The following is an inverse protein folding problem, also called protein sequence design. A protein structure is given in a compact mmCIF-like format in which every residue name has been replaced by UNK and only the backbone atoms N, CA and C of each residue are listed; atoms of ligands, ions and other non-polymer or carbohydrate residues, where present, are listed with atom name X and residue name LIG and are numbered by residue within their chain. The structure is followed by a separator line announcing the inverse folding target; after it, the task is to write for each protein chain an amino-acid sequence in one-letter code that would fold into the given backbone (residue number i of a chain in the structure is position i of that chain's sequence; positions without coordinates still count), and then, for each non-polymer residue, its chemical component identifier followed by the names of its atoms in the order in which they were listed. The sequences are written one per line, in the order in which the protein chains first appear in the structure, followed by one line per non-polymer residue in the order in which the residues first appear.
data_IF_609538080932
#
_entry.id   IF_609538080932
#
_cell.length_a   1.000
_cell.length_b   1.000
_cell.length_c   1.000
_cell.angle_alpha   90.00
_cell.angle_beta   90.00
_cell.angle_gamma   90.00
#
_symmetry.space_group_name_H-M   'P 1'
#
loop_
_entity.id
_entity.type
_entity.pdbx_description
1 polymer ?
#
# COMPACT_ATOMS: atom_id res chain seq x y z
N UNK A 1 -8.78 -16.82 -25.22
CA UNK A 1 -9.48 -17.15 -23.58
C UNK A 1 -8.85 -16.84 -22.15
N UNK A 2 -7.71 -17.51 -22.26
CA UNK A 2 -7.06 -17.33 -20.82
C UNK A 2 -6.49 -16.18 -20.65
N UNK A 3 -5.90 -15.15 -21.50
CA UNK A 3 -5.15 -13.89 -21.26
C UNK A 3 -6.58 -13.15 -21.25
N UNK A 4 -7.36 -13.13 -21.86
CA UNK A 4 -8.91 -12.50 -21.45
C UNK A 4 -9.74 -12.73 -20.10
N UNK A 5 -9.62 -13.70 -19.74
CA UNK A 5 -9.98 -13.95 -18.50
C UNK A 5 -9.47 -13.24 -17.11
N UNK A 6 -8.04 -13.36 -17.48
CA UNK A 6 -7.24 -12.65 -16.75
C UNK A 6 -6.88 -11.48 -16.26
N UNK A 7 -7.03 -10.63 -17.68
CA UNK A 7 -7.06 -9.48 -18.20
C UNK A 7 -8.45 -8.92 -17.33
N UNK A 8 -9.70 -9.28 -17.31
CA UNK A 8 -10.51 -9.81 -16.66
C UNK A 8 -10.64 -9.22 -15.15
N UNK A 9 -9.94 -10.20 -14.65
CA UNK A 9 -9.83 -10.77 -13.26
C UNK A 9 -9.00 -9.28 -12.79
N UNK A 10 -8.17 -8.97 -13.34
CA UNK A 10 -6.98 -7.99 -12.71
C UNK A 10 -7.91 -6.59 -13.26
N UNK A 11 -8.71 -6.10 -14.31
CA UNK A 11 -9.60 -5.20 -14.04
C UNK A 11 -10.39 -4.26 -13.01
N UNK A 12 -11.19 -5.72 -12.76
CA UNK A 12 -11.97 -5.73 -11.51
C UNK A 12 -11.09 -6.05 -10.38
N UNK A 13 -10.18 -6.37 -9.85
CA UNK A 13 -9.14 -5.92 -9.01
C UNK A 13 -8.85 -4.16 -8.94
N UNK A 14 -8.38 -3.86 -10.29
CA UNK A 14 -8.05 -2.02 -10.24
C UNK A 14 -8.88 -1.57 -9.24
N UNK A 15 -9.81 -1.84 -10.42
CA UNK A 15 -11.44 -0.94 -9.94
C UNK A 15 -12.01 -0.88 -8.56
N UNK A 16 -11.69 -2.12 -8.03
CA UNK A 16 -12.08 -2.15 -6.44
C UNK A 16 -10.62 -0.99 -5.70
N UNK A 17 -9.59 -1.69 -6.19
CA UNK A 17 -8.56 -0.90 -5.54
C UNK A 17 -9.08 0.66 -5.50
N UNK A 18 -8.75 1.10 -6.52
CA UNK A 18 -9.39 2.52 -6.97
C UNK A 18 -10.27 3.07 -6.08
N UNK A 19 -11.34 2.13 -5.43
CA UNK A 19 -12.53 2.42 -4.91
C UNK A 19 -12.14 2.71 -3.34
N UNK A 20 -11.29 1.57 -3.11
CA UNK A 20 -11.24 1.73 -1.40
C UNK A 20 -9.96 2.62 -1.66
N UNK A 21 -9.09 3.35 -2.02
CA UNK A 21 -8.58 4.53 -2.25
C UNK A 21 -9.61 5.50 -1.90
N UNK A 22 -10.71 5.59 -2.97
CA UNK A 22 -11.17 7.02 -2.71
C UNK A 22 -12.29 7.15 -1.56
N UNK A 23 -12.85 6.01 -0.89
CA UNK A 23 -13.33 6.16 -0.21
C UNK A 23 -12.80 5.70 1.64
N UNK A 24 -11.43 4.95 1.34
CA UNK A 24 -10.52 5.26 2.47
C UNK A 24 -11.35 3.64 3.14
N UNK A 25 -12.10 2.89 2.79
CA UNK A 25 -12.66 1.94 3.33
C UNK A 25 -12.95 0.95 2.59
N UNK A 26 -12.85 -0.75 2.72
CA UNK A 26 -13.57 -1.31 2.04
C UNK A 26 -14.86 -1.56 1.90
N UNK A 27 -15.68 -0.16 1.99
CA UNK A 27 -17.30 -0.52 2.08
C UNK A 27 -17.53 0.01 1.10
N UNK A 28 -17.33 -0.70 -0.16
CA UNK A 28 -17.88 -0.69 -1.32
C UNK A 28 -18.49 -1.52 -2.03
N UNK A 29 -19.52 -1.09 -2.85
CA UNK A 29 -20.64 -2.47 -3.02
C UNK A 29 -20.14 -3.26 -4.39
N UNK A 30 -20.25 -4.69 -4.39
CA UNK A 30 -19.94 -5.21 -5.61
C UNK A 30 -20.29 -4.81 -7.11
N UNK A 31 -21.86 -3.68 -6.95
CA UNK A 31 -22.20 -3.22 -7.98
C UNK A 31 -21.53 -1.80 -8.57
N UNK A 32 -20.92 -1.10 -7.62
CA UNK A 32 -19.94 -0.27 -7.92
C UNK A 32 -18.64 -0.21 -8.28
N UNK A 33 -18.37 -1.66 -7.63
CA UNK A 33 -16.91 -2.29 -8.83
C UNK A 33 -16.83 -2.33 -9.94
N UNK A 34 -18.11 -3.05 -9.82
CA UNK A 34 -18.58 -3.87 -11.37
C UNK A 34 -18.57 -2.95 -12.29
N UNK A 35 -19.14 -1.78 -12.04
CA UNK A 35 -19.51 -1.04 -12.76
C UNK A 35 -18.18 -0.16 -12.94
N UNK A 36 -17.50 0.18 -12.39
CA UNK A 36 -15.95 0.86 -12.27
C UNK A 36 -15.18 -0.10 -13.24
N UNK A 37 -15.31 -1.36 -13.51
CA UNK A 37 -14.32 -2.26 -14.01
C UNK A 37 -15.17 -2.59 -15.11
N UNK A 38 -16.62 -1.99 -15.94
CA UNK A 38 -17.05 -1.99 -16.94
C UNK A 38 -17.18 -3.72 -17.22
N UNK A 39 -17.83 -4.29 -16.23
CA UNK A 39 -18.70 -5.67 -16.34
C UNK A 39 -19.27 -6.35 -15.71
N UNK A 40 -20.14 -6.67 -16.07
CA UNK A 40 -21.65 -6.92 -15.40
C UNK A 40 -21.60 -8.24 -13.72
N UNK A 41 -22.87 -7.42 -13.19
CA UNK A 41 -22.27 -7.91 -11.36
C UNK A 41 -21.82 -9.81 -11.81
N UNK A 42 -22.51 -10.30 -12.75
CA UNK A 42 -22.62 -11.83 -12.86
C UNK A 42 -20.91 -12.47 -13.31
N UNK A 43 -20.45 -11.78 -14.32
CA UNK A 43 -18.98 -11.60 -14.41
C UNK A 43 -17.96 -11.66 -13.17
N UNK A 44 -18.35 -10.66 -12.60
CA UNK A 44 -17.65 -10.22 -11.21
C UNK A 44 -17.78 -11.47 -10.32
N UNK A 45 -19.03 -11.95 -10.33
CA UNK A 45 -19.02 -13.35 -9.66
C UNK A 45 -18.60 -14.47 -9.79
N UNK A 46 -18.39 -14.59 -10.71
CA UNK A 46 -17.85 -15.85 -11.39
C UNK A 46 -16.27 -15.86 -11.25
N UNK A 47 -15.48 -14.84 -11.10
CA UNK A 47 -14.16 -14.21 -10.97
C UNK A 47 -13.63 -14.18 -9.06
N UNK A 48 -14.83 -13.52 -8.84
CA UNK A 48 -14.67 -13.41 -7.02
C UNK A 48 -16.28 -13.61 -6.51
N UNK A 49 -16.50 -14.77 -5.73
CA UNK A 49 -17.60 -15.41 -5.59
C UNK A 49 -18.00 -14.92 -4.04
N UNK A 50 -17.45 -14.64 -3.49
CA UNK A 50 -17.36 -13.53 -2.11
C UNK A 50 -16.47 -12.22 -1.85
N UNK A 51 -16.82 -11.43 -1.09
CA UNK A 51 -16.04 -10.28 -1.08
C UNK A 51 -14.66 -10.53 -0.32
N UNK A 52 -14.24 -11.31 0.33
CA UNK A 52 -13.07 -11.74 1.09
C UNK A 52 -12.27 -11.99 -0.27
N UNK A 53 -12.87 -12.88 -1.07
CA UNK A 53 -11.67 -13.14 -2.50
C UNK A 53 -11.19 -12.02 -2.74
N UNK A 54 -11.96 -11.17 -3.44
CA UNK A 54 -11.78 -10.15 -3.95
C UNK A 54 -10.93 -9.35 -3.12
N UNK A 55 -11.27 -9.05 -1.81
CA UNK A 55 -10.55 -8.28 -0.67
C UNK A 55 -8.77 -8.49 -0.73
N UNK A 56 -8.75 -9.98 -0.88
CA UNK A 56 -7.78 -10.79 -0.48
C UNK A 56 -6.69 -10.66 -1.75
N UNK A 57 -7.69 -10.72 -3.03
CA UNK A 57 -6.42 -10.79 -4.54
C UNK A 57 -6.18 -9.20 -4.37
N UNK A 58 -6.75 -8.31 -3.93
CA UNK A 58 -6.45 -6.58 -4.06
C UNK A 58 -5.50 -6.59 -3.14
N UNK A 59 -5.64 -7.04 -1.98
CA UNK A 59 -4.73 -6.58 -0.97
C UNK A 59 -2.99 -7.43 -1.32
N UNK A 60 -2.82 -8.30 -1.96
CA UNK A 60 -2.16 -9.56 -2.58
C UNK A 60 -1.20 -8.37 -4.05
N UNK A 61 -1.86 -7.66 -4.75
CA UNK A 61 -2.08 -7.48 -6.11
C UNK A 61 -1.28 -5.66 -5.46
N UNK A 62 -1.57 -5.31 -4.29
CA UNK A 62 -1.32 -3.85 -3.59
C UNK A 62 0.34 -4.04 -3.20
N UNK A 63 0.87 -5.52 -2.44
CA UNK A 63 1.65 -6.15 -1.87
C UNK A 63 2.58 -5.85 -3.07
N UNK A 64 2.26 -6.83 -3.92
CA UNK A 64 3.47 -6.56 -5.42
C UNK A 64 3.67 -5.47 -5.91
N UNK A 65 3.00 -4.69 -6.03
CA UNK A 65 2.85 -3.34 -6.62
C UNK A 65 3.99 -2.55 -5.65
N UNK A 66 3.82 -2.86 -4.47
CA UNK A 66 4.44 -2.03 -3.13
C UNK A 66 5.89 -2.41 -3.76
N UNK A 67 6.38 -3.87 -3.68
CA UNK A 67 7.43 -4.64 -3.70
C UNK A 67 8.24 -4.21 -5.05
N UNK A 68 7.35 -4.06 -6.28
CA UNK A 68 8.30 -3.04 -7.08
C UNK A 68 8.57 -2.06 -7.24
N UNK A 69 7.93 -1.15 -6.99
CA UNK A 69 8.10 0.28 -6.54
C UNK A 69 9.85 0.31 -6.02
N UNK A 70 9.74 -0.53 -4.77
CA UNK A 70 10.96 -1.23 -3.86
C UNK A 70 12.04 -1.18 -4.76
N UNK A 71 11.73 -2.65 -5.52
CA UNK A 71 12.98 -2.74 -6.20
C UNK A 71 13.34 -1.79 -7.48
N UNK A 72 12.56 -1.34 -8.05
CA UNK A 72 13.08 -0.33 -9.07
C UNK A 72 13.67 1.04 -8.61
N UNK A 73 13.59 1.39 -7.30
CA UNK A 73 14.39 2.48 -6.62
C UNK A 73 15.92 1.56 -6.11
N UNK A 74 15.60 0.30 -5.76
CA UNK A 74 16.79 -0.13 -5.35
C UNK A 74 17.49 -0.15 -6.68
N UNK A 75 17.43 -0.63 -7.94
CA UNK A 75 17.93 -0.66 -9.13
C UNK A 75 18.31 0.25 -9.83
N UNK A 76 17.55 1.77 -9.14
CA UNK A 76 18.56 3.27 -9.65
C UNK A 76 19.21 3.76 -8.54
N UNK A 77 19.40 2.84 -7.27
CA UNK A 77 19.83 3.67 -5.93
C UNK A 77 21.03 4.37 -6.72
N UNK A 78 22.16 3.53 -7.03
CA UNK A 78 24.13 4.61 -7.27
C UNK A 78 23.90 5.41 -7.91
N UNK A 79 22.65 5.51 -9.06
CA UNK A 79 22.65 6.32 -9.53
C UNK A 79 22.58 8.36 -8.47
N UNK A 80 21.67 8.06 -7.92
CA UNK A 80 21.13 8.84 -6.43
C UNK A 80 20.77 8.47 -5.43
N UNK A 81 21.34 7.89 -4.14
CA UNK A 81 21.17 7.92 -3.09
C UNK A 81 20.08 8.32 -2.62
N UNK A 82 19.90 9.47 -2.45
CA UNK A 82 18.86 10.27 -1.62
C UNK A 82 17.63 10.54 -2.58
N UNK A 83 17.78 10.73 -3.84
CA UNK A 83 16.59 10.60 -4.87
C UNK A 83 15.96 9.29 -4.57
N UNK A 84 16.75 8.23 -4.85
CA UNK A 84 16.04 6.80 -4.66
C UNK A 84 15.26 6.85 -3.32
N UNK A 85 15.83 6.76 -2.48
CA UNK A 85 15.49 6.93 -0.81
C UNK A 85 14.22 7.52 -1.16
N UNK A 86 13.89 8.82 -1.24
CA UNK A 86 12.67 9.70 -1.01
C UNK A 86 11.99 9.39 -1.80
N UNK A 87 12.27 9.44 -3.17
CA UNK A 87 11.48 8.70 -4.64
C UNK A 87 10.52 8.03 -4.15
N UNK A 88 11.51 6.14 -3.12
CA UNK A 88 10.38 5.21 -2.73
C UNK A 88 9.72 5.51 -1.71
N UNK A 89 9.63 6.24 -0.41
CA UNK A 89 8.54 6.83 0.43
C UNK A 89 7.61 7.66 -0.41
N UNK A 90 8.10 8.40 -1.11
CA UNK A 90 6.79 9.69 -1.62
C UNK A 90 5.97 8.42 -2.55
N UNK A 91 6.54 7.33 -3.17
CA UNK A 91 5.93 6.59 -4.27
C UNK A 91 4.96 5.77 -3.61
N UNK A 92 5.79 4.96 -2.28
CA UNK A 92 4.71 3.75 -1.61
C UNK A 92 3.86 4.72 -0.51
N UNK A 93 3.87 5.60 -0.47
CA UNK A 93 2.58 6.66 0.48
C UNK A 93 1.64 7.03 -0.46
N UNK A 94 1.95 7.00 -2.33
CA UNK A 94 1.01 7.52 -2.84
C UNK A 94 0.77 6.44 -3.89
N UNK A 95 0.82 4.95 -3.16
CA UNK A 95 -0.04 4.03 -3.36
C UNK A 95 -1.01 3.64 -2.68
N UNK A 96 -1.35 4.87 -1.80
CA UNK A 96 -2.53 4.51 -0.61
C UNK A 96 -2.44 3.12 -0.19
N UNK A 97 -2.01 2.61 0.82
CA UNK A 97 -1.44 1.20 1.92
C UNK A 97 -2.57 1.54 2.60
N UNK A 98 -2.53 2.44 3.24
CA UNK A 98 -3.93 3.22 4.27
C UNK A 98 -5.11 2.62 4.32
N UNK A 99 -5.97 2.67 3.23
CA UNK A 99 -7.07 1.40 3.08
C UNK A 99 -6.94 0.24 3.09
N UNK A 100 -5.85 -0.36 2.71
CA UNK A 100 -5.72 -1.89 2.85
C UNK A 100 -5.35 -2.03 4.39
N UNK A 101 -4.34 -1.93 4.64
CA UNK A 101 -4.23 -1.97 6.07
C UNK A 101 -5.23 -1.33 7.68
N UNK A 102 -6.04 -0.46 6.96
CA UNK A 102 -7.55 0.06 7.76
C UNK A 102 -8.21 -0.90 7.64
N UNK A 103 -9.20 -1.45 6.84
CA UNK A 103 -10.04 -2.64 6.47
C UNK A 103 -9.65 -3.78 6.16
N UNK A 104 -8.38 -4.17 6.24
CA UNK A 104 -8.15 -5.66 6.57
C UNK A 104 -8.09 -6.00 7.77
N UNK A 105 -7.81 -4.76 8.73
CA UNK A 105 -8.15 -4.90 10.32
C UNK A 105 -8.91 -4.91 10.55
N UNK A 106 -9.80 -4.41 10.09
CA UNK A 106 -11.53 -4.08 10.49
C UNK A 106 -12.38 -5.32 10.02
N UNK A 107 -12.28 -5.92 8.80
CA UNK A 107 -12.69 -7.13 8.43
C UNK A 107 -12.24 -8.41 9.37
N UNK A 108 -10.84 -8.43 9.79
CA UNK A 108 -10.12 -9.17 10.81
C UNK A 108 -10.76 -9.12 11.68
N UNK A 109 -11.36 -8.00 12.12
CA UNK A 109 -11.51 -7.64 13.78
C UNK A 109 -13.94 -8.60 13.36
N UNK A 110 -14.30 -8.04 12.58
CA UNK A 110 -15.31 -8.04 12.62
C UNK A 110 -15.57 -9.79 12.64
N UNK A 111 -14.94 -10.22 11.79
CA UNK A 111 -14.99 -11.83 11.41
C UNK A 111 -14.31 -12.63 12.72
N UNK A 112 -13.86 -12.18 13.57
CA UNK A 112 -13.00 -12.97 14.74
C UNK A 112 -11.31 -13.40 14.45
N UNK A 113 -11.06 -13.24 13.01
CA UNK A 113 -9.87 -13.58 12.43
C UNK A 113 -8.70 -13.06 12.97
N UNK A 114 -8.53 -12.04 14.08
CA UNK A 114 -7.12 -11.26 14.01
C UNK A 114 -5.88 -11.86 14.38
N UNK A 115 -5.81 -13.40 14.85
CA UNK A 115 -4.48 -13.76 15.08
C UNK A 115 -4.64 -14.19 13.67
N UNK A 116 -5.86 -14.67 12.93
CA UNK A 116 -4.98 -15.07 11.54
C UNK A 116 -4.25 -14.06 10.29
N UNK A 117 -4.85 -12.57 10.61
CA UNK A 117 -4.53 -11.64 10.01
C UNK A 117 -3.15 -11.09 10.77
N UNK A 118 -3.04 -10.90 11.75
CA UNK A 118 -1.51 -10.90 11.99
C UNK A 118 -0.54 -11.67 11.91
N UNK A 119 -1.05 -13.07 11.78
CA UNK A 119 0.06 -14.08 11.45
C UNK A 119 0.63 -13.83 10.28
N UNK A 120 -0.74 -13.33 9.38
CA UNK A 120 -0.38 -12.85 7.68
C UNK A 120 0.42 -11.97 7.21
N UNK A 121 0.46 -11.03 8.19
CA UNK A 121 1.18 -9.37 8.24
C UNK A 121 2.38 -9.62 8.49
N UNK A 122 2.90 -10.98 9.66
CA UNK A 122 4.28 -11.26 9.71
C UNK A 122 4.77 -12.02 9.14
N UNK A 123 4.18 -13.00 8.26
CA UNK A 123 4.64 -14.09 7.40
C UNK A 123 4.61 -13.62 5.97
N UNK A 124 4.13 -12.42 5.47
CA UNK A 124 4.74 -11.10 4.37
C UNK A 124 5.84 -10.95 3.91
N UNK A 125 6.31 -11.22 3.01
CA UNK A 125 7.69 -11.09 2.49
C UNK A 125 8.21 -9.43 2.27
N UNK A 126 8.72 -9.16 3.23
CA UNK A 126 10.14 -7.91 3.55
C UNK A 126 11.33 -7.58 3.26
N UNK A 127 11.75 -8.88 2.12
CA UNK A 127 12.96 -9.10 1.89
C UNK A 127 13.43 -7.45 1.18
N UNK A 128 12.31 -7.42 0.29
CA UNK A 128 12.60 -6.11 -0.62
C UNK A 128 12.87 -4.99 -0.04
N UNK A 129 11.68 -4.84 0.92
CA UNK A 129 11.87 -3.35 2.26
C UNK A 129 13.16 -3.53 3.06
N UNK A 130 13.57 -4.49 3.54
CA UNK A 130 14.63 -4.89 4.38
C UNK A 130 16.33 -4.44 3.17
N UNK A 131 15.85 -4.92 2.29
CA UNK A 131 17.20 -4.47 1.58
C UNK A 131 17.10 -2.96 1.41
N UNK A 132 16.22 -2.28 0.67
CA UNK A 132 16.26 -0.57 0.95
C UNK A 132 16.50 -0.10 2.06
N UNK A 133 16.18 -0.57 3.11
CA UNK A 133 16.68 -0.26 5.07
C UNK A 133 17.67 -0.75 5.34
N UNK A 134 18.35 -1.34 4.58
CA UNK A 134 19.79 -1.63 4.63
C UNK A 134 21.11 -0.37 4.01
N UNK A 135 20.20 -0.37 2.88
CA UNK A 135 20.55 0.43 1.64
C UNK A 135 20.57 2.19 2.21
N UNK A 136 20.12 2.27 2.87
CA UNK A 136 19.75 3.89 3.11
C UNK A 136 19.98 3.62 4.71
N UNK A 137 20.18 2.92 5.56
CA UNK A 137 21.19 3.01 6.52
C UNK A 137 22.57 3.11 6.47
N UNK A 138 22.94 2.10 5.34
CA UNK A 138 24.16 2.42 4.98
C UNK A 138 24.84 3.81 4.45
N UNK A 139 24.04 4.88 4.42
CA UNK A 139 24.12 6.28 3.77
C UNK A 139 23.50 7.31 4.75
N UNK A 140 23.30 6.65 5.49
CA UNK A 140 23.07 7.58 7.41
C UNK A 140 21.57 8.15 6.64
N UNK A 141 20.67 7.46 6.32
CA UNK A 141 18.83 8.14 5.86
C UNK A 141 18.51 7.37 6.75
N UNK A 142 18.92 6.30 7.57
CA UNK A 142 17.47 5.85 8.31
C UNK A 142 18.31 5.32 9.49
N UNK A 143 17.99 4.84 10.66
CA UNK A 143 18.56 3.90 11.46
C UNK A 143 18.82 2.49 10.93
N UNK A 144 19.90 1.97 11.37
CA UNK A 144 20.62 0.71 11.23
C UNK A 144 19.80 -0.34 11.70
N UNK A 145 19.17 -0.63 12.59
CA UNK A 145 18.35 -1.17 13.69
C UNK A 145 16.51 -0.86 12.65
N UNK A 146 16.25 -0.23 12.15
CA UNK A 146 14.93 0.04 11.77
C UNK A 146 14.09 -1.16 11.20
N UNK A 147 13.09 -1.93 12.29
CA UNK A 147 12.43 -2.25 11.75
C UNK A 147 11.72 -2.32 10.80
N UNK A 148 11.27 -3.56 10.13
CA UNK A 148 10.58 -3.13 8.12
C UNK A 148 9.11 -2.96 8.27
N UNK A 149 8.70 -3.83 9.47
CA UNK A 149 6.90 -3.67 10.03
C UNK A 149 6.77 -2.15 10.58
N UNK A 150 7.60 -1.60 11.06
CA UNK A 150 7.64 -0.20 12.24
C UNK A 150 7.84 0.64 10.50
N UNK A 151 8.77 1.05 9.88
CA UNK A 151 8.71 1.46 8.56
C UNK A 151 7.59 1.65 8.02
N UNK A 152 6.81 0.14 7.21
CA UNK A 152 5.84 0.39 6.74
C UNK A 152 4.30 0.82 7.44
N UNK A 153 4.68 0.31 8.74
CA UNK A 153 3.40 0.45 9.40
C UNK A 153 3.11 2.22 9.63
N UNK A 154 4.44 3.24 9.58
CA UNK A 154 4.88 4.94 9.66
C UNK A 154 4.00 4.99 7.97
N UNK A 155 4.56 4.74 6.29
CA UNK A 155 4.10 4.47 5.48
C UNK A 155 2.49 4.44 5.37
N UNK A 156 2.15 3.13 6.04
CA UNK A 156 -0.04 2.94 6.16
C UNK A 156 -0.29 4.46 7.29
N UNK A 157 0.55 5.18 8.38
CA UNK A 157 -0.01 6.19 8.64
C UNK A 157 0.41 7.85 7.83
N UNK A 158 0.97 7.55 7.10
CA UNK A 158 1.16 8.75 6.04
C UNK A 158 -0.09 8.37 5.29
N UNK A 159 -0.38 8.10 4.75
CA UNK A 159 -1.23 7.30 3.37
C UNK A 159 -2.22 7.57 3.61
N UNK A 160 -2.82 8.06 4.93
CA UNK A 160 -4.18 7.76 5.08
C UNK A 160 -5.07 9.24 4.52
N UNK A 161 -6.27 9.17 4.07
CA UNK A 161 -6.73 10.14 3.18
C UNK A 161 -7.30 11.55 4.18
N UNK A 162 -6.65 12.41 4.22
CA UNK A 162 -6.82 13.72 4.86
C UNK A 162 -8.50 14.19 4.54
N UNK A 163 -9.69 14.52 5.40
CA UNK A 163 -10.65 15.43 5.76
C UNK A 163 -10.39 16.16 4.39
N UNK A 164 -11.45 16.18 3.28
CA UNK A 164 -11.49 17.51 2.18
C UNK A 164 -11.09 18.91 2.65
N UNK A 165 -11.95 19.09 4.08
CA UNK A 165 -11.57 20.61 3.79
C UNK A 165 -10.00 20.59 4.34
N UNK A 166 -9.33 19.71 4.89
CA UNK A 166 -8.07 19.75 5.65
C UNK A 166 -7.22 20.27 3.89
N UNK A 167 -7.52 18.89 2.90
CA UNK A 167 -6.43 18.83 1.57
C UNK A 167 -6.95 20.57 1.21
N UNK A 168 -7.93 21.23 1.24
CA UNK A 168 -8.42 22.68 0.85
C UNK A 168 -7.81 23.54 1.38
N UNK A 169 -7.35 23.26 2.83
CA UNK A 169 -6.37 24.23 3.76
C UNK A 169 -5.26 24.39 3.22
N UNK A 170 -4.75 22.81 3.44
CA UNK A 170 -2.86 22.64 3.41
C UNK A 170 -2.74 21.85 2.23
N UNK A 171 -3.15 22.29 0.63
CA UNK A 171 -2.85 21.49 -0.37
C UNK A 171 -1.42 20.70 -0.50
N UNK A 172 -0.24 20.89 -0.04
CA UNK A 172 0.94 20.12 0.93
C UNK A 172 1.14 19.79 1.59
N UNK A 173 -0.08 19.28 2.60
CA UNK A 173 0.20 18.45 3.61
C UNK A 173 0.72 17.13 3.62
N UNK A 174 0.06 16.55 2.59
CA UNK A 174 1.24 15.15 2.70
C UNK A 174 2.35 15.06 1.96
N UNK A 175 2.33 15.83 1.03
CA UNK A 175 3.72 15.99 0.84
C UNK A 175 4.79 17.02 2.40
N UNK A 176 4.47 17.70 2.90
CA UNK A 176 4.98 18.06 4.22
C UNK A 176 4.96 16.72 5.32
N UNK A 177 4.06 16.24 5.10
CA UNK A 177 4.49 15.19 6.14
C UNK A 177 5.78 13.74 5.97
N UNK A 178 5.63 13.83 4.84
CA UNK A 178 6.23 12.75 4.50
C UNK A 178 7.96 13.19 4.18
N UNK A 179 7.99 14.71 4.40
CA UNK A 179 9.03 14.95 4.32
C UNK A 179 10.20 15.28 5.66
N UNK A 180 9.08 16.07 6.58
CA UNK A 180 8.84 15.26 7.90
C UNK A 180 9.24 13.96 8.76
N UNK A 181 8.79 12.95 8.12
CA UNK A 181 8.88 11.76 7.98
C UNK A 181 10.23 11.29 8.06
N UNK A 182 11.23 11.54 6.57
CA UNK A 182 11.99 11.26 5.79
C UNK A 182 12.99 12.03 6.82
N UNK A 183 13.43 13.47 7.33
CA UNK A 183 14.03 14.37 8.31
C UNK A 183 14.18 13.53 9.37
N UNK A 184 13.30 12.93 9.90
CA UNK A 184 12.63 12.30 11.52
C UNK A 184 13.71 11.03 11.42
N UNK A 185 13.97 10.02 10.09
CA UNK A 185 14.36 8.85 10.26
C UNK A 185 16.25 9.29 10.08
N UNK A 186 16.38 10.00 9.15
CA UNK A 186 17.65 10.56 9.35
C UNK A 186 18.15 10.88 10.56
N UNK A 187 17.29 12.28 11.14
CA UNK A 187 17.76 12.52 12.71
C UNK A 187 17.95 10.96 13.63
N UNK A 188 17.58 9.83 13.26
CA UNK A 188 17.45 9.28 14.13
C UNK A 188 18.95 7.93 14.26
N UNK A 189 19.39 8.30 12.99
CA UNK A 189 20.30 7.29 12.29
C UNK A 189 21.67 8.08 12.91
N UNK A 190 21.72 9.14 13.23
CA UNK A 190 22.80 10.14 13.64
C UNK A 190 23.05 10.05 15.41
N UNK A 191 22.24 9.01 15.94
CA UNK A 191 22.27 8.83 17.88
C UNK A 191 22.74 7.53 17.48
#
# INVERSE_FOLDING_TARGET
MRADARANRDGIVEAALELFRAQGNFDVSLRSIAARANVGVATLHRHFPDRESLITTAVEQLHEATLAIVEERIARWDDNPEAAWKGAIHRLVATGIAPLASSGSEFAVAEGRVDAFLRQMRERDLRPVERLLKKAAAQGFAPGDLDPHRFVAGLVALSRPLPELTMKLLPDQCEWMIDVHIAGLRALADR
#
